data_IF_699140206990
#
_entry.id   IF_699140206990
#
_cell.length_a   1.000
_cell.length_b   1.000
_cell.length_c   1.000
_cell.angle_alpha   90.00
_cell.angle_beta   90.00
_cell.angle_gamma   90.00
#
_symmetry.space_group_name_H-M   'P 1'
#
loop_
_entity.id
_entity.type
_entity.pdbx_description
1 polymer ?
#
# COMPACT_ATOMS: atom_id res chain seq x y z
N UNK A 1 16.94 -28.95 -8.95
CA UNK A 1 16.50 -28.10 -7.60
C UNK A 1 15.04 -27.73 -8.36
N UNK A 2 14.37 -28.68 -7.18
CA UNK A 2 12.60 -28.18 -7.26
C UNK A 2 12.45 -26.54 -6.43
N UNK A 3 12.16 -25.77 -6.59
CA UNK A 3 11.87 -25.03 -6.56
C UNK A 3 10.58 -25.19 -5.53
N UNK A 4 10.74 -23.95 -4.20
CA UNK A 4 9.66 -24.24 -3.41
C UNK A 4 9.43 -23.10 -3.43
N UNK A 5 7.53 -22.97 -3.12
CA UNK A 5 7.17 -21.37 -3.22
C UNK A 5 6.11 -21.77 -2.00
N UNK A 6 6.16 -20.94 -0.84
CA UNK A 6 5.83 -20.48 0.65
C UNK A 6 4.74 -19.82 0.34
N UNK A 7 3.33 -19.88 0.62
CA UNK A 7 2.39 -19.16 0.30
C UNK A 7 1.93 -18.53 1.72
N UNK A 8 1.76 -17.24 2.01
CA UNK A 8 1.40 -16.70 3.08
C UNK A 8 -0.03 -16.30 3.30
N UNK A 9 -1.00 -16.86 2.56
CA UNK A 9 -2.27 -17.03 2.16
C UNK A 9 -3.51 -17.27 3.67
N UNK A 10 -2.42 -18.23 4.24
CA UNK A 10 -3.18 -18.85 5.04
C UNK A 10 -3.15 -17.89 6.55
N UNK A 11 -1.88 -16.78 6.55
CA UNK A 11 -2.00 -16.22 7.36
C UNK A 11 -2.61 -15.12 7.11
N UNK A 12 -4.17 -14.64 7.84
CA UNK A 12 -5.31 -13.91 6.97
C UNK A 12 -5.92 -13.43 7.91
N UNK A 13 -5.43 -13.63 9.60
CA UNK A 13 -6.15 -13.25 10.41
C UNK A 13 -5.87 -11.55 10.75
N UNK A 14 -6.92 -10.62 10.64
CA UNK A 14 -6.61 -9.16 11.28
C UNK A 14 -6.89 -9.25 13.26
N UNK A 15 -5.82 -9.28 13.42
CA UNK A 15 -5.10 -9.40 15.14
C UNK A 15 -5.42 -8.47 16.00
N UNK A 16 -5.67 -7.27 15.81
CA UNK A 16 -6.39 -5.88 16.60
C UNK A 16 -6.56 -4.78 15.81
N UNK A 17 -7.51 -3.86 16.51
CA UNK A 17 -7.58 -2.66 15.28
C UNK A 17 -7.93 -1.39 16.60
N UNK A 18 -7.45 -0.86 16.81
CA UNK A 18 -7.75 0.20 17.32
C UNK A 18 -8.27 1.58 16.93
N UNK A 19 -9.81 1.37 16.69
CA UNK A 19 -10.29 2.60 16.37
C UNK A 19 -10.39 4.13 16.80
N UNK A 20 -9.52 4.34 17.94
CA UNK A 20 -9.39 5.59 18.17
C UNK A 20 -8.00 6.50 17.57
N UNK A 21 -7.35 5.47 17.32
CA UNK A 21 -6.15 6.34 16.44
C UNK A 21 -5.87 5.57 15.17
N UNK A 22 -6.67 5.02 14.64
CA UNK A 22 -6.69 4.08 13.54
C UNK A 22 -5.08 3.04 13.06
N UNK A 23 -4.47 2.25 14.25
CA UNK A 23 -3.95 1.60 13.90
C UNK A 23 -4.44 0.12 14.13
N UNK A 24 -4.14 -0.38 12.66
CA UNK A 24 -4.11 -1.86 13.01
C UNK A 24 -3.33 -2.93 12.63
N UNK A 25 -3.36 -4.27 13.52
CA UNK A 25 -2.47 -5.10 13.26
C UNK A 25 -2.68 -6.36 12.41
N UNK A 26 -2.29 -6.79 11.58
CA UNK A 26 -2.85 -7.80 10.95
C UNK A 26 -1.79 -8.82 10.25
N UNK A 27 -2.52 -10.13 9.83
CA UNK A 27 -1.21 -11.21 9.40
C UNK A 27 -0.60 -11.29 8.21
N UNK A 28 0.18 -11.23 7.63
CA UNK A 28 0.64 -10.87 5.83
C UNK A 28 0.12 -11.12 4.92
N UNK A 29 -0.71 -12.43 5.46
CA UNK A 29 -1.42 -12.97 4.16
C UNK A 29 -2.88 -12.23 3.97
N UNK A 30 -3.38 -11.46 4.79
CA UNK A 30 -4.51 -10.80 4.43
C UNK A 30 -4.61 -9.81 3.29
N UNK A 31 -5.56 -9.96 2.78
CA UNK A 31 -5.58 -9.04 1.15
C UNK A 31 -6.11 -7.28 2.18
N UNK A 32 -5.99 -6.65 0.90
CA UNK A 32 -5.87 -5.29 1.09
C UNK A 32 -7.16 -4.90 0.55
N UNK A 33 -8.26 -5.33 -0.15
CA UNK A 33 -9.57 -6.23 -0.30
C UNK A 33 -10.43 -6.40 0.99
N UNK A 34 -9.79 -7.59 1.82
CA UNK A 34 -10.54 -7.62 3.25
C UNK A 34 -10.32 -6.78 4.49
N UNK A 35 -9.08 -5.70 4.02
CA UNK A 35 -8.26 -4.46 5.12
C UNK A 35 -9.58 -3.59 5.21
N UNK A 36 -9.41 -3.35 3.55
CA UNK A 36 -10.52 -1.99 2.91
C UNK A 36 -12.08 -2.24 4.03
N UNK A 37 -12.68 -3.83 3.35
CA UNK A 37 -14.29 -4.08 3.73
C UNK A 37 -14.16 -3.89 5.27
N UNK A 38 -13.27 -4.31 5.84
CA UNK A 38 -12.99 -4.45 7.43
C UNK A 38 -13.25 -3.17 8.04
N UNK A 39 -11.80 -2.22 7.60
CA UNK A 39 -11.59 -0.98 8.67
C UNK A 39 -12.42 0.29 8.01
N UNK A 40 -13.07 0.58 6.13
CA UNK A 40 -13.82 1.48 5.96
C UNK A 40 -15.05 1.71 6.42
N UNK A 41 -15.68 0.75 6.84
CA UNK A 41 -17.08 1.19 7.23
C UNK A 41 -17.15 1.49 8.76
N UNK A 42 -15.80 1.48 9.45
CA UNK A 42 -15.69 2.07 10.33
C UNK A 42 -14.89 3.28 10.74
N UNK A 43 -15.13 4.21 9.05
CA UNK A 43 -14.42 5.29 9.46
C UNK A 43 -12.97 5.59 8.93
N UNK A 44 -12.26 4.37 8.86
CA UNK A 44 -10.87 4.62 8.26
C UNK A 44 -10.34 3.32 6.55
N UNK A 45 -9.34 4.09 6.52
CA UNK A 45 -9.13 3.76 5.45
C UNK A 45 -7.49 3.48 4.81
N UNK A 46 -6.93 2.70 3.98
CA UNK A 46 -5.84 2.23 3.81
C UNK A 46 -5.28 3.08 2.92
N UNK A 47 -4.18 3.93 3.38
CA UNK A 47 -3.36 4.97 2.93
C UNK A 47 -2.71 4.85 1.57
N UNK A 48 -2.16 3.55 0.87
CA UNK A 48 -2.06 3.37 -0.32
C UNK A 48 -2.35 2.27 -0.84
N UNK A 49 -3.29 2.48 -1.66
CA UNK A 49 -3.92 1.59 -2.97
C UNK A 49 -2.87 1.33 -4.14
N UNK A 50 -2.59 0.26 -4.52
CA UNK A 50 -2.06 -0.03 -5.54
C UNK A 50 -2.86 -0.27 -6.61
N UNK A 51 -2.43 -0.72 -7.94
CA UNK A 51 -3.68 -0.55 -9.00
C UNK A 51 -4.48 -2.02 -8.56
N UNK A 52 -4.72 -3.04 -7.92
CA UNK A 52 -5.48 -3.62 -7.58
C UNK A 52 -5.49 -4.06 -6.13
N UNK A 53 -6.89 -4.84 -6.07
CA UNK A 53 -7.31 -4.73 -3.86
C UNK A 53 -7.15 -6.14 -3.54
N UNK A 54 -6.15 -7.08 -4.62
CA UNK A 54 -6.05 -8.44 -3.99
C UNK A 54 -4.75 -8.55 -4.10
N UNK A 55 -3.78 -7.78 -3.61
CA UNK A 55 -2.46 -7.66 -3.02
C UNK A 55 -3.16 -8.02 -1.35
N UNK A 56 -1.40 -8.93 -0.83
CA UNK A 56 -1.36 -9.19 0.43
C UNK A 56 -0.78 -8.21 0.73
N UNK A 57 -1.15 -7.97 2.33
CA UNK A 57 -0.12 -6.80 3.37
C UNK A 57 1.36 -7.06 3.34
N UNK A 58 1.29 -8.25 3.41
CA UNK A 58 3.36 -8.83 3.28
C UNK A 58 3.45 -7.92 2.46
N UNK A 59 2.77 -8.79 0.89
CA UNK A 59 3.61 -8.53 -0.23
C UNK A 59 3.34 -6.83 -0.64
N UNK A 60 2.21 -6.13 -0.36
CA UNK A 60 2.37 -4.54 -0.20
C UNK A 60 3.98 -4.10 0.40
N UNK A 61 4.26 -4.61 1.67
CA UNK A 61 5.04 -4.50 2.44
C UNK A 61 6.45 -4.62 1.62
N UNK A 62 6.80 -6.56 0.99
CA UNK A 62 7.67 -6.60 0.48
C UNK A 62 8.38 -5.98 -0.39
N UNK A 63 7.37 -5.25 -1.34
CA UNK A 63 6.96 -4.32 -2.43
C UNK A 63 7.34 -2.69 -2.06
N UNK A 64 7.45 -2.31 -0.70
CA UNK A 64 7.37 -1.06 -0.66
C UNK A 64 6.35 0.10 -1.73
N UNK A 65 5.26 -1.20 -1.74
CA UNK A 65 4.26 -0.09 -2.76
C UNK A 65 3.91 1.26 -2.53
N UNK A 66 3.75 1.82 -3.45
CA UNK A 66 3.68 3.24 -3.88
C UNK A 66 2.07 3.24 -4.24
N UNK A 67 0.98 3.98 -4.00
CA UNK A 67 -0.05 4.56 -4.46
C UNK A 67 -0.22 5.55 -5.54
N UNK A 68 -1.27 6.57 -5.67
CA UNK A 68 -1.40 7.51 -6.34
C UNK A 68 -1.61 8.77 -5.87
N UNK A 69 -1.13 8.69 -4.78
CA UNK A 69 -1.42 9.48 -3.49
C UNK A 69 -0.18 10.80 -4.31
N UNK A 70 -0.50 12.37 -4.37
CA UNK A 70 0.47 13.23 -4.47
C UNK A 70 2.12 13.54 -3.18
N UNK A 71 1.74 13.19 -2.54
CA UNK A 71 2.64 13.48 -1.03
C UNK A 71 2.38 11.90 -0.18
N UNK A 72 3.73 11.43 0.36
CA UNK A 72 3.60 10.35 0.86
C UNK A 72 3.18 8.81 0.08
N UNK A 73 3.34 8.63 -0.74
CA UNK A 73 3.10 7.66 -2.00
C UNK A 73 3.26 6.32 -1.86
N UNK A 74 4.26 6.45 -0.65
CA UNK A 74 4.80 4.53 -0.36
C UNK A 74 4.24 4.45 0.66
N UNK A 75 4.15 2.64 1.00
CA UNK A 75 3.63 1.95 2.03
C UNK A 75 4.28 2.27 3.31
N UNK A 76 5.47 2.34 3.18
CA UNK A 76 6.81 2.63 4.32
C UNK A 76 6.51 3.51 5.48
N UNK A 77 5.93 4.95 4.81
CA UNK A 77 5.24 5.89 5.78
C UNK A 77 4.33 5.42 6.76
N UNK A 78 3.73 4.69 6.41
CA UNK A 78 2.32 4.48 7.52
C UNK A 78 2.70 2.65 8.09
N UNK A 79 3.98 2.07 7.91
CA UNK A 79 4.49 0.88 8.37
C UNK A 79 5.00 1.33 9.97
N UNK A 80 4.37 0.98 10.74
CA UNK A 80 4.92 1.04 12.45
C UNK A 80 5.99 0.15 12.54
N UNK A 81 5.59 -1.22 12.54
CA UNK A 81 5.75 -2.43 13.08
C UNK A 81 5.76 -3.65 12.38
N UNK A 82 6.79 -4.52 12.25
CA UNK A 82 6.54 -5.93 11.33
C UNK A 82 7.15 -6.84 12.66
N UNK A 83 6.91 -8.07 12.22
CA UNK A 83 7.66 -9.34 12.65
C UNK A 83 7.36 -10.35 11.20
N UNK A 84 8.82 -10.46 11.25
CA UNK A 84 9.51 -11.93 10.12
C UNK A 84 10.45 -12.90 10.59
N UNK A 85 10.03 -13.98 10.04
CA UNK A 85 10.66 -14.40 10.03
C UNK A 85 12.08 -14.73 9.14
N UNK A 86 13.22 -15.41 10.02
CA UNK A 86 14.61 -15.28 8.85
C UNK A 86 14.88 -16.74 8.38
N UNK A 87 15.94 -17.13 7.95
CA UNK A 87 16.67 -18.31 8.12
C UNK A 87 16.85 -19.38 8.49
N UNK A 88 17.15 -18.91 10.47
CA UNK A 88 16.99 -19.03 11.24
C UNK A 88 15.61 -19.47 11.98
N UNK A 89 14.77 -19.68 11.00
CA UNK A 89 13.47 -19.63 11.90
C UNK A 89 13.32 -18.80 13.17
N UNK A 90 13.87 -17.65 13.31
CA UNK A 90 13.89 -17.09 14.33
C UNK A 90 12.67 -15.56 13.95
N UNK A 91 11.65 -15.48 15.14
CA UNK A 91 11.02 -14.65 14.96
C UNK A 91 11.58 -13.24 15.39
N UNK A 92 11.54 -11.67 14.36
CA UNK A 92 12.28 -10.51 14.81
C UNK A 92 11.09 -10.05 14.76
N UNK A 93 11.24 -9.11 15.68
CA UNK A 93 9.82 -7.83 16.08
C UNK A 93 10.93 -6.52 15.60
N UNK A 94 10.65 -6.07 14.66
CA UNK A 94 11.29 -4.51 13.65
C UNK A 94 10.58 -3.63 14.07
N UNK A 95 10.64 -2.27 13.94
CA UNK A 95 10.33 -0.99 13.49
C UNK A 95 11.24 -0.28 13.78
N UNK A 96 10.66 1.19 13.40
CA UNK A 96 11.82 2.67 13.30
C UNK A 96 12.53 2.42 14.76
N UNK A 97 12.48 1.80 15.74
CA UNK A 97 13.77 2.27 16.82
C UNK A 97 14.15 0.45 17.44
N UNK A 98 13.52 -0.01 16.65
CA UNK A 98 14.10 -1.13 17.55
C UNK A 98 14.56 -2.82 15.94
N UNK A 99 15.67 -2.86 16.10
CA UNK A 99 15.72 -3.63 14.95
C UNK A 99 16.00 -3.18 13.64
N UNK A 100 16.20 -1.34 13.49
CA UNK A 100 15.80 -0.49 12.61
C UNK A 100 16.24 -1.35 10.98
N UNK A 101 17.62 -1.82 11.25
CA UNK A 101 18.18 -1.78 9.93
C UNK A 101 16.98 -2.89 9.08
N UNK A 102 16.83 -4.42 10.04
CA UNK A 102 16.03 -5.06 9.52
C UNK A 102 14.99 -4.16 8.85
N UNK A 103 14.39 -4.03 9.92
CA UNK A 103 12.60 -2.91 9.26
C UNK A 103 13.15 -2.39 8.01
N UNK A 104 14.12 -1.42 7.73
CA UNK A 104 14.42 -0.82 6.71
C UNK A 104 14.47 -1.53 5.29
N UNK A 105 15.48 -2.77 5.86
CA UNK A 105 15.41 -3.90 4.99
C UNK A 105 14.73 -4.61 4.23
N UNK A 106 14.18 -4.94 5.52
CA UNK A 106 12.37 -5.81 5.03
C UNK A 106 11.36 -4.81 3.91
N UNK A 107 11.23 -3.46 4.10
CA UNK A 107 10.27 -2.83 3.16
C UNK A 107 11.08 -2.72 2.11
N UNK A 108 10.03 -3.31 1.27
CA UNK A 108 11.02 -2.89 -0.25
C UNK A 108 12.13 -4.40 -0.58
N UNK A 109 12.48 -5.09 0.20
CA UNK A 109 13.42 -6.08 0.30
C UNK A 109 12.90 -7.65 -0.48
N UNK A 110 11.53 -7.30 -1.44
CA UNK A 110 11.18 -8.53 -2.23
C UNK A 110 11.44 -9.97 -1.22
N UNK A 111 11.24 -9.85 0.22
CA UNK A 111 11.01 -10.93 0.91
C UNK A 111 12.56 -11.64 1.17
N UNK A 112 13.93 -11.03 0.56
CA UNK A 112 15.20 -11.13 0.56
C UNK A 112 15.37 -11.43 2.46
N UNK A 113 15.27 -10.60 2.65
CA UNK A 113 15.30 -10.26 4.12
C UNK A 113 15.10 -11.25 5.49
N UNK A 114 13.42 -11.91 4.91
CA UNK A 114 13.15 -13.43 5.40
C UNK A 114 11.44 -13.12 5.35
N UNK A 115 10.39 -14.25 5.85
CA UNK A 115 8.97 -13.85 5.46
C UNK A 115 8.35 -12.87 6.18
N UNK A 116 7.69 -11.97 5.94
CA UNK A 116 7.10 -10.95 6.99
C UNK A 116 5.70 -11.74 7.19
N UNK A 117 5.73 -11.75 8.53
CA UNK A 117 4.41 -12.69 9.31
C UNK A 117 3.45 -11.53 9.86
N UNK A 118 3.83 -10.87 10.17
CA UNK A 118 2.83 -9.42 10.80
C UNK A 118 3.05 -8.13 10.12
N UNK A 119 1.95 -7.18 10.27
CA UNK A 119 2.49 -5.91 10.06
C UNK A 119 1.43 -5.05 10.43
N UNK A 120 1.65 -3.41 11.91
CA UNK A 120 1.33 -3.38 12.08
C UNK A 120 1.24 -1.69 11.28
N UNK A 121 0.10 -1.44 10.90
CA UNK A 121 0.09 -0.34 10.09
C UNK A 121 -0.95 0.88 10.60
N UNK A 122 -0.66 2.07 10.08
CA UNK A 122 -1.11 3.30 10.34
C UNK A 122 -2.48 3.51 9.44
N UNK A 123 -3.57 3.49 9.51
CA UNK A 123 -4.61 4.35 8.81
C UNK A 123 -4.80 5.33 8.69
N UNK A 124 -5.44 6.28 7.71
CA UNK A 124 -6.27 7.30 7.92
C UNK A 124 -7.65 7.37 7.72
N UNK A 125 -7.84 8.79 8.58
CA UNK A 125 -9.54 8.50 9.19
C UNK A 125 -10.03 9.27 7.58
N UNK A 126 -10.95 8.86 7.10
CA UNK A 126 -11.98 8.82 6.43
C UNK A 126 -13.61 9.83 6.99
N UNK A 127 -14.38 10.18 6.32
CA UNK A 127 -15.39 10.75 6.23
C UNK A 127 -16.91 10.23 6.16
N UNK A 128 -16.30 10.32 4.72
CA UNK A 128 -17.27 9.24 3.63
C UNK A 128 -16.36 7.92 3.22
N UNK A 129 -17.38 7.09 2.55
CA UNK A 129 -16.66 5.51 1.45
C UNK A 129 -17.04 5.83 0.07
N UNK A 130 -16.94 7.49 -0.35
CA UNK A 130 -17.67 7.85 -1.60
C UNK A 130 -15.99 8.46 -1.85
N UNK A 131 -15.88 9.15 -3.44
CA UNK A 131 -15.09 9.66 -3.79
C UNK A 131 -15.72 10.44 -4.46
N UNK A 132 -14.76 11.84 -4.87
CA UNK A 132 -15.03 13.15 -5.44
C UNK A 132 -14.44 12.65 -6.61
N UNK A 133 -14.44 12.54 -7.85
CA UNK A 133 -13.74 12.60 -8.91
C UNK A 133 -13.70 13.82 -9.87
N UNK A 134 -12.84 14.62 -10.72
CA UNK A 134 -12.87 15.78 -11.61
C UNK A 134 -12.20 14.39 -12.52
N UNK A 135 -12.65 14.47 -13.93
CA UNK A 135 -12.41 13.91 -15.41
C UNK A 135 -12.40 15.19 -16.40
N UNK A 136 -10.67 15.65 -16.50
CA UNK A 136 -10.65 16.08 -17.70
C UNK A 136 -9.54 15.69 -18.65
N UNK A 137 -10.39 15.85 -20.17
CA UNK A 137 -9.63 15.55 -21.40
C UNK A 137 -8.90 16.31 -21.58
N UNK A 138 -7.81 16.10 -22.63
CA UNK A 138 -6.55 16.86 -23.37
C UNK A 138 -6.87 16.20 -24.33
N UNK A 139 -6.33 17.20 -25.45
CA UNK A 139 -6.22 16.35 -26.71
C UNK A 139 -4.42 16.79 -27.43
N UNK A 140 -3.97 17.29 -26.53
CA UNK A 140 -2.28 17.86 -26.80
C UNK A 140 -1.52 17.90 -25.80
N UNK A 141 -0.46 17.38 -26.17
CA UNK A 141 0.85 17.54 -25.08
C UNK A 141 1.17 18.75 -24.11
N UNK A 142 0.81 19.86 -24.77
CA UNK A 142 0.75 21.44 -24.00
C UNK A 142 -0.21 21.57 -23.34
N UNK A 143 -1.76 20.93 -23.47
CA UNK A 143 -2.55 20.94 -22.79
C UNK A 143 -2.84 19.90 -21.27
N UNK A 144 -1.94 18.96 -22.08
CA UNK A 144 -1.44 18.14 -20.62
C UNK A 144 -0.48 18.33 -19.79
N UNK A 145 0.72 19.30 -20.11
CA UNK A 145 1.62 19.96 -19.25
C UNK A 145 1.05 21.39 -18.83
N UNK A 146 -0.23 21.88 -19.05
CA UNK A 146 -1.01 23.12 -18.15
C UNK A 146 -1.38 22.23 -17.05
N UNK A 147 -2.17 20.91 -17.21
CA UNK A 147 -3.24 20.24 -16.49
C UNK A 147 -2.28 20.29 -15.30
N UNK A 148 -1.63 19.62 -15.71
CA UNK A 148 -0.20 18.90 -14.87
C UNK A 148 0.51 19.65 -14.08
N UNK A 149 0.58 20.63 -14.41
CA UNK A 149 1.45 21.70 -13.39
C UNK A 149 0.13 22.62 -12.71
N UNK A 150 -1.02 22.84 -12.96
CA UNK A 150 -2.18 22.96 -12.19
C UNK A 150 -2.26 22.44 -10.81
N UNK A 151 -2.21 22.91 -9.84
CA UNK A 151 -1.78 22.49 -8.15
C UNK A 151 -3.71 22.36 -7.93
N UNK A 152 -3.75 20.89 -7.74
CA UNK A 152 -5.24 20.93 -7.44
C UNK A 152 -5.39 20.50 -5.85
N UNK A 153 -6.46 20.33 -5.76
CA UNK A 153 -6.50 19.92 -4.12
C UNK A 153 -6.89 18.68 -3.78
N UNK A 154 -6.58 17.74 -4.84
CA UNK A 154 -6.71 16.35 -4.47
C UNK A 154 -5.72 15.26 -4.21
N UNK A 155 -6.09 14.44 -3.34
CA UNK A 155 -5.52 13.49 -2.87
C UNK A 155 -4.91 12.33 -3.76
N UNK A 156 -5.47 12.24 -4.75
CA UNK A 156 -4.62 11.39 -6.02
C UNK A 156 -4.89 12.14 -6.77
N UNK A 157 -4.07 11.78 -8.11
CA UNK A 157 -4.01 11.71 -9.39
C UNK A 157 -3.46 10.79 -10.33
N UNK A 158 -4.45 10.45 -11.15
CA UNK A 158 -4.55 9.63 -12.32
C UNK A 158 -4.36 10.29 -13.82
N UNK A 159 -3.46 9.85 -14.39
CA UNK A 159 -3.06 10.12 -16.03
C UNK A 159 -3.15 8.81 -16.78
N UNK A 160 -4.26 9.22 -17.56
CA UNK A 160 -3.90 8.09 -18.71
C UNK A 160 -4.07 8.38 -20.16
N UNK A 161 -3.01 7.94 -20.40
CA UNK A 161 -3.18 7.91 -22.56
C UNK A 161 -3.42 7.09 -23.36
N UNK A 162 -4.83 7.71 -23.79
CA UNK A 162 -5.44 6.54 -24.75
C UNK A 162 -5.18 6.38 -25.66
N UNK A 163 -4.67 5.44 -26.88
CA UNK A 163 -4.53 5.49 -28.12
C UNK A 163 -2.60 6.01 -28.83
N UNK A 164 -1.83 5.28 -28.73
CA UNK A 164 -0.30 5.87 -28.87
C UNK A 164 -0.63 5.84 -30.55
N UNK A 165 -1.24 5.11 -31.21
CA UNK A 165 -0.95 5.06 -32.41
C UNK A 165 -1.55 6.19 -33.21
N UNK A 166 -2.28 7.36 -32.74
CA UNK A 166 -2.93 8.51 -33.71
C UNK A 166 -1.64 9.84 -32.91
N UNK A 167 -0.84 10.95 -34.24
CA UNK A 167 -0.90 11.84 -34.21
C UNK A 167 -1.15 13.04 -32.90
N UNK A 168 -2.30 12.55 -32.45
CA UNK A 168 -3.58 13.13 -31.79
C UNK A 168 -3.30 12.57 -30.56
N UNK A 169 -3.04 12.33 -29.26
CA UNK A 169 -3.66 12.26 -27.53
C UNK A 169 -4.92 12.53 -27.64
N UNK A 170 -5.80 11.18 -27.45
CA UNK A 170 -7.19 11.66 -26.86
C UNK A 170 -7.23 10.79 -25.88
#
# INVERSE_FOLDING_TARGET
NKNCIISSRKFNKIISFNNKNGIIEVEAGVLLKELIEYTLPQGWFVPICPGTKYVTVGGMVANNVHGKNIENNQIRFYIKELNLINSDNKIIHCSRTKNQKIFNTAIGGHGLTGMILKVKLKLIKVNSDKLEQLITEFNTYGEFMKLFNKKYNFQYNVFWIGNLSTKNFK
#
